data_IF_161257555565
#
_entry.id   IF_161257555565
#
_cell.length_a   1.000
_cell.length_b   1.000
_cell.length_c   1.000
_cell.angle_alpha   90.00
_cell.angle_beta   90.00
_cell.angle_gamma   90.00
#
_symmetry.space_group_name_H-M   'P 1'
#
loop_
_entity.id
_entity.type
_entity.pdbx_description
1 polymer ?
#
# COMPACT_ATOMS: atom_id res chain seq x y z
N UNK A 1 38.30 46.90 -75.08
CA UNK A 1 38.76 47.97 -74.14
C UNK A 1 37.29 48.81 -74.21
N UNK A 2 36.35 49.11 -72.87
CA UNK A 2 35.57 49.96 -73.14
C UNK A 2 35.62 50.25 -71.39
N UNK A 3 35.82 50.74 -70.78
CA UNK A 3 35.76 51.69 -69.40
C UNK A 3 34.43 52.19 -69.14
N UNK A 4 33.55 51.46 -68.21
CA UNK A 4 32.36 51.93 -67.45
C UNK A 4 32.98 52.84 -66.50
N UNK A 5 32.67 53.82 -66.80
CA UNK A 5 32.59 55.23 -65.96
C UNK A 5 31.70 55.30 -64.59
N UNK A 6 32.79 55.16 -63.51
CA UNK A 6 32.12 55.65 -62.11
C UNK A 6 31.29 56.76 -62.39
N UNK A 7 29.66 56.62 -62.18
CA UNK A 7 29.09 57.90 -61.81
C UNK A 7 29.56 58.35 -60.17
N UNK A 8 29.44 58.97 -59.79
CA UNK A 8 29.63 59.47 -58.44
C UNK A 8 28.69 60.30 -58.23
N UNK A 9 28.06 59.84 -57.14
CA UNK A 9 26.61 60.65 -56.63
C UNK A 9 26.77 61.69 -55.84
N UNK A 10 26.73 62.67 -55.99
CA UNK A 10 27.20 63.70 -54.86
C UNK A 10 25.83 63.79 -54.08
N UNK A 11 25.99 63.75 -52.64
CA UNK A 11 25.31 63.48 -51.72
C UNK A 11 24.49 65.28 -51.54
N UNK A 12 23.35 64.84 -51.52
CA UNK A 12 22.36 66.20 -51.86
C UNK A 12 22.31 66.92 -49.93
N UNK A 13 23.22 66.79 -49.49
CA UNK A 13 23.41 67.15 -47.86
C UNK A 13 24.61 66.68 -47.44
N UNK A 14 25.50 67.75 -47.02
CA UNK A 14 26.48 67.32 -46.44
C UNK A 14 27.06 68.48 -45.22
N UNK A 15 27.87 67.85 -44.70
CA UNK A 15 28.08 68.20 -43.32
C UNK A 15 29.81 68.85 -42.85
N UNK A 16 30.16 70.03 -42.97
CA UNK A 16 30.98 70.88 -42.82
C UNK A 16 31.54 71.41 -41.56
N UNK A 17 31.94 71.43 -40.56
CA UNK A 17 32.46 72.06 -39.33
C UNK A 17 31.41 71.88 -38.57
N UNK A 18 30.36 70.81 -38.27
CA UNK A 18 29.53 71.12 -37.37
C UNK A 18 28.26 71.56 -38.10
N UNK A 19 27.79 71.92 -39.28
CA UNK A 19 26.81 73.01 -39.67
C UNK A 19 26.57 72.04 -41.45
N UNK A 20 25.11 71.43 -41.49
CA UNK A 20 24.56 70.82 -42.50
C UNK A 20 24.18 71.47 -43.44
N UNK A 21 24.87 71.00 -44.48
CA UNK A 21 24.46 72.45 -45.53
C UNK A 21 23.78 71.79 -46.77
N UNK A 22 22.64 71.97 -47.60
CA UNK A 22 22.60 71.72 -48.71
C UNK A 22 23.18 71.49 -50.13
N UNK A 23 23.67 71.24 -50.93
CA UNK A 23 24.23 71.12 -52.18
C UNK A 23 23.29 71.80 -52.74
N UNK A 24 23.25 73.41 -53.23
CA UNK A 24 22.84 74.55 -53.99
C UNK A 24 22.18 73.76 -55.47
N UNK A 25 22.96 72.35 -55.75
CA UNK A 25 22.58 72.28 -57.26
C UNK A 25 20.84 71.26 -57.02
N UNK A 26 20.36 71.27 -55.80
CA UNK A 26 19.45 70.30 -55.83
C UNK A 26 17.99 71.58 -55.43
N UNK A 27 18.45 72.69 -54.89
CA UNK A 27 17.22 73.80 -54.92
C UNK A 27 16.37 74.10 -56.56
N UNK A 28 16.61 73.39 -57.09
CA UNK A 28 15.70 73.16 -58.60
C UNK A 28 14.87 72.67 -58.82
N UNK A 29 15.26 71.43 -58.13
CA UNK A 29 14.14 70.16 -58.11
C UNK A 29 13.51 69.71 -56.79
N UNK A 30 12.21 70.49 -56.22
CA UNK A 30 11.52 70.08 -54.79
C UNK A 30 12.51 69.91 -53.53
N UNK A 31 12.35 70.81 -52.27
CA UNK A 31 12.78 70.54 -51.24
C UNK A 31 12.74 69.31 -50.44
N UNK A 32 13.14 68.11 -50.64
CA UNK A 32 13.03 67.03 -50.09
C UNK A 32 13.41 67.04 -48.47
N UNK A 33 12.40 67.72 -47.71
CA UNK A 33 12.14 67.93 -46.21
C UNK A 33 12.33 66.55 -45.25
N UNK A 34 12.23 65.08 -46.48
CA UNK A 34 12.26 64.22 -45.43
C UNK A 34 14.21 64.33 -45.15
N UNK A 35 15.10 64.13 -46.40
CA UNK A 35 15.83 63.90 -46.30
C UNK A 35 16.89 65.02 -45.46
N UNK A 36 16.17 66.14 -44.87
CA UNK A 36 17.09 66.99 -44.50
C UNK A 36 16.45 67.04 -42.64
N UNK A 37 15.70 66.72 -42.76
CA UNK A 37 15.00 65.77 -41.54
C UNK A 37 15.81 64.79 -40.85
N UNK A 38 16.24 64.03 -41.70
CA UNK A 38 16.87 62.40 -41.17
C UNK A 38 18.82 63.02 -41.31
N UNK A 39 19.02 64.67 -42.01
CA UNK A 39 20.40 64.65 -41.92
C UNK A 39 20.79 65.72 -40.46
N UNK A 40 19.84 66.61 -40.21
CA UNK A 40 19.33 67.04 -38.90
C UNK A 40 19.05 66.24 -38.01
N UNK A 41 18.87 65.23 -37.88
CA UNK A 41 18.93 63.75 -36.43
C UNK A 41 19.84 62.84 -36.89
N UNK A 42 20.61 62.67 -37.72
CA UNK A 42 21.70 61.74 -38.19
C UNK A 42 22.58 61.57 -37.27
N UNK A 43 23.06 63.23 -36.27
CA UNK A 43 23.97 63.70 -35.22
C UNK A 43 23.33 62.62 -33.92
N UNK A 44 22.23 62.93 -33.22
CA UNK A 44 21.25 62.50 -32.29
C UNK A 44 21.35 61.14 -32.45
N UNK A 45 21.12 60.52 -33.72
CA UNK A 45 20.72 58.58 -33.98
C UNK A 45 21.99 58.19 -34.19
N UNK A 46 23.14 59.02 -33.81
CA UNK A 46 24.80 58.43 -34.20
C UNK A 46 25.05 58.17 -32.59
N UNK A 47 24.90 59.31 -31.82
CA UNK A 47 24.90 59.37 -30.10
C UNK A 47 23.85 58.25 -29.82
N UNK A 48 22.85 57.91 -30.24
CA UNK A 48 22.26 57.09 -29.79
C UNK A 48 22.67 55.50 -30.08
N UNK A 49 23.06 55.52 -31.19
CA UNK A 49 23.47 54.02 -31.59
C UNK A 49 24.64 53.84 -30.94
N UNK A 50 25.71 55.16 -30.33
CA UNK A 50 27.00 54.78 -29.73
C UNK A 50 26.68 54.28 -28.62
N UNK A 51 25.76 55.00 -27.90
CA UNK A 51 25.00 54.75 -26.18
C UNK A 51 24.53 53.01 -26.51
N UNK A 52 23.39 52.86 -27.61
CA UNK A 52 23.01 51.29 -27.93
C UNK A 52 24.23 50.54 -28.00
N UNK A 53 25.13 50.42 -28.99
CA UNK A 53 26.52 49.76 -28.60
C UNK A 53 26.86 49.63 -27.02
N UNK A 54 27.45 50.65 -26.91
CA UNK A 54 28.28 50.70 -25.11
C UNK A 54 27.15 49.81 -24.20
N UNK A 55 26.10 49.77 -24.10
CA UNK A 55 25.10 49.23 -23.69
C UNK A 55 25.24 47.30 -24.04
N UNK A 56 25.04 47.50 -25.01
CA UNK A 56 25.02 45.65 -25.31
C UNK A 56 26.38 45.00 -25.30
N UNK A 57 27.50 45.99 -25.22
CA UNK A 57 28.79 45.32 -24.78
C UNK A 57 28.70 45.09 -22.93
N UNK A 58 27.91 46.23 -22.59
CA UNK A 58 28.06 45.82 -21.16
C UNK A 58 27.27 44.52 -20.87
N UNK A 59 25.90 44.60 -21.61
CA UNK A 59 25.17 43.75 -21.27
C UNK A 59 26.03 42.03 -21.46
N UNK A 60 26.73 41.89 -22.34
CA UNK A 60 27.74 40.88 -22.75
C UNK A 60 28.98 40.74 -21.78
N UNK A 61 29.51 41.31 -21.26
CA UNK A 61 30.49 41.82 -20.16
C UNK A 61 29.67 41.28 -19.07
N UNK A 62 28.40 41.55 -18.39
CA UNK A 62 27.24 41.22 -17.65
C UNK A 62 27.61 39.76 -17.34
N UNK A 63 26.97 38.93 -18.70
CA UNK A 63 26.25 37.74 -18.87
C UNK A 63 27.94 36.48 -18.88
N UNK A 64 28.72 37.25 -19.59
CA UNK A 64 30.35 36.69 -19.01
C UNK A 64 30.58 36.22 -17.97
N UNK A 65 30.54 37.46 -16.88
CA UNK A 65 30.42 37.24 -15.60
C UNK A 65 29.79 36.26 -14.77
N UNK A 66 28.60 36.65 -15.00
CA UNK A 66 27.12 35.53 -14.61
C UNK A 66 27.56 33.61 -15.16
N UNK A 67 27.95 33.97 -16.08
CA UNK A 67 28.30 32.15 -16.66
C UNK A 67 29.29 31.78 -16.12
N UNK A 68 30.34 32.36 -16.05
CA UNK A 68 32.00 32.06 -15.34
C UNK A 68 31.32 32.33 -13.48
N UNK A 69 30.96 32.77 -13.05
CA UNK A 69 30.19 32.73 -11.93
C UNK A 69 29.24 31.14 -11.07
N UNK A 70 28.18 30.94 -12.73
CA UNK A 70 27.62 30.06 -12.23
C UNK A 70 28.54 28.95 -12.76
N UNK A 71 29.33 28.24 -13.21
CA UNK A 71 30.75 27.58 -13.96
C UNK A 71 31.61 27.21 -12.43
N UNK A 72 31.45 28.46 -11.86
CA UNK A 72 32.16 28.27 -10.46
C UNK A 72 30.96 27.87 -9.80
N UNK A 73 29.98 28.50 -8.95
CA UNK A 73 29.22 27.27 -8.07
C UNK A 73 29.11 26.03 -8.43
N UNK A 74 28.80 25.78 -10.16
CA UNK A 74 28.68 23.99 -10.14
C UNK A 74 29.52 23.35 -10.02
N UNK A 75 31.18 23.75 -9.93
CA UNK A 75 32.39 23.07 -9.44
C UNK A 75 32.29 23.02 -7.96
N UNK A 76 31.72 23.60 -7.24
CA UNK A 76 31.69 24.33 -5.75
C UNK A 76 30.76 23.15 -5.57
N UNK A 77 29.78 22.76 -5.99
CA UNK A 77 28.66 22.24 -5.66
C UNK A 77 28.62 20.56 -5.68
N UNK A 78 28.72 20.49 -7.16
CA UNK A 78 29.68 18.90 -7.51
C UNK A 78 31.07 18.16 -7.23
N UNK A 79 31.97 19.32 -6.88
CA UNK A 79 33.24 18.53 -6.31
C UNK A 79 33.81 18.98 -4.61
N UNK A 80 33.26 20.19 -4.16
CA UNK A 80 33.12 20.82 -2.66
C UNK A 80 32.73 20.43 -1.48
N UNK A 81 31.44 20.36 -2.20
CA UNK A 81 29.95 19.80 -1.44
C UNK A 81 30.15 18.89 -0.69
N UNK A 82 29.57 18.70 0.41
CA UNK A 82 30.05 17.57 1.23
C UNK A 82 28.31 16.58 1.38
N UNK A 83 27.71 17.27 0.57
CA UNK A 83 26.34 16.51 0.40
C UNK A 83 26.56 16.24 -1.72
N UNK A 84 27.39 16.54 -1.98
CA UNK A 84 27.69 16.10 -3.06
C UNK A 84 28.02 14.81 -3.30
N UNK A 85 27.86 13.51 -3.91
CA UNK A 85 28.26 11.82 -3.90
C UNK A 85 29.58 11.98 -4.72
N UNK A 86 30.01 13.13 -5.58
CA UNK A 86 31.09 13.59 -6.10
C UNK A 86 32.36 14.47 -5.04
N UNK A 87 31.65 14.27 -4.10
CA UNK A 87 33.13 15.38 -3.05
C UNK A 87 34.06 14.84 -3.01
N UNK A 88 35.06 15.52 -3.70
CA UNK A 88 36.73 15.09 -3.66
C UNK A 88 37.50 15.33 -1.75
N UNK A 89 36.67 16.18 -1.34
CA UNK A 89 36.69 16.01 0.30
C UNK A 89 36.25 14.94 1.29
N UNK A 90 35.54 13.87 0.32
CA UNK A 90 35.04 13.07 1.01
C UNK A 90 35.99 11.30 1.10
N UNK A 91 36.56 10.72 2.13
CA UNK A 91 37.24 9.74 2.19
C UNK A 91 36.42 8.31 1.12
N UNK A 92 35.02 8.81 0.49
CA UNK A 92 34.62 7.74 0.23
C UNK A 92 35.06 7.97 -1.70
N UNK A 93 35.15 8.97 -1.91
CA UNK A 93 35.25 9.10 -2.97
C UNK A 93 36.51 8.41 -4.21
N UNK A 94 37.54 8.11 -2.89
CA UNK A 94 38.88 7.85 -3.31
C UNK A 94 38.52 6.04 -3.32
N UNK A 95 37.52 5.84 -2.51
CA UNK A 95 37.39 4.51 -2.36
C UNK A 95 36.77 3.84 -3.93
N UNK A 96 38.02 2.81 -4.01
CA UNK A 96 38.06 1.61 -5.31
C UNK A 96 37.21 0.15 -4.98
N UNK A 97 36.37 -0.20 -4.11
CA UNK A 97 36.00 -1.33 -3.84
C UNK A 97 34.98 -1.03 -4.11
N UNK A 98 34.74 -1.75 -5.36
CA UNK A 98 33.39 -2.52 -5.68
C UNK A 98 32.72 -3.97 -5.33
N UNK A 99 31.77 -4.59 -4.65
CA UNK A 99 31.79 -5.41 -4.03
C UNK A 99 30.80 -6.28 -5.40
N UNK A 100 31.92 -7.17 -6.15
CA UNK A 100 32.02 -7.89 -7.43
C UNK A 100 31.30 -9.56 -6.74
N UNK A 101 29.97 -9.57 -6.68
CA UNK A 101 29.36 -11.00 -6.71
C UNK A 101 29.72 -11.92 -8.03
N UNK A 102 30.21 -13.15 -8.06
CA UNK A 102 30.08 -14.67 -8.89
C UNK A 102 28.75 -14.81 -9.73
N UNK A 103 27.77 -14.22 -8.91
CA UNK A 103 26.58 -14.68 -8.97
C UNK A 103 24.97 -13.40 -9.35
N UNK A 104 24.26 -13.44 -10.50
CA UNK A 104 22.87 -12.60 -10.41
C UNK A 104 22.45 -12.97 -9.36
N UNK A 105 21.98 -13.68 -8.40
CA UNK A 105 21.23 -14.60 -7.72
C UNK A 105 21.12 -13.60 -6.38
N UNK A 106 22.64 -12.92 -6.01
CA UNK A 106 22.77 -12.15 -4.95
C UNK A 106 23.57 -11.06 -5.56
N UNK A 107 23.57 -9.85 -4.75
CA UNK A 107 24.12 -8.54 -4.75
C UNK A 107 24.29 -8.52 -3.40
N UNK A 108 25.74 -7.63 -3.18
CA UNK A 108 25.91 -6.97 -1.82
C UNK A 108 26.32 -5.18 -2.01
N UNK A 109 25.91 -4.77 -0.81
CA UNK A 109 26.39 -2.99 -0.77
C UNK A 109 27.05 -3.04 0.58
N UNK A 110 27.89 -2.31 0.80
CA UNK A 110 28.35 -1.90 1.90
C UNK A 110 29.75 -1.16 2.01
N UNK A 111 30.26 -1.13 3.22
CA UNK A 111 31.50 -0.14 3.38
C UNK A 111 32.70 -0.93 3.47
N UNK A 112 33.98 -0.23 2.45
CA UNK A 112 35.07 -1.14 1.89
C UNK A 112 36.21 -2.30 3.32
N UNK A 113 35.56 -1.62 3.96
CA UNK A 113 36.71 -1.40 5.84
C UNK A 113 36.32 -2.89 5.92
N UNK A 114 35.55 -3.59 5.46
CA UNK A 114 34.68 -5.02 6.13
C UNK A 114 34.87 -5.86 4.81
N UNK A 115 35.60 -5.75 3.77
CA UNK A 115 35.38 -6.56 2.83
C UNK A 115 36.35 -7.61 2.87
N UNK A 116 36.20 -8.82 3.09
CA UNK A 116 36.85 -9.97 2.80
C UNK A 116 35.86 -10.88 2.00
N UNK A 117 36.72 -11.92 1.66
CA UNK A 117 35.61 -12.30 0.64
C UNK A 117 34.84 -13.74 1.72
N UNK A 118 33.76 -13.13 0.87
CA UNK A 118 32.27 -13.94 1.19
C UNK A 118 32.11 -14.78 0.51
N UNK A 119 31.89 -16.16 0.82
CA UNK A 119 31.11 -17.21 0.53
C UNK A 119 29.90 -17.58 0.96
N UNK A 120 29.05 -17.70 -0.26
CA UNK A 120 27.59 -18.06 -0.41
C UNK A 120 27.44 -19.36 -1.31
N UNK A 121 26.84 -20.45 -0.29
CA UNK A 121 27.30 -22.24 -0.48
C UNK A 121 25.88 -21.99 -1.43
N UNK A 122 24.49 -21.72 -1.22
CA UNK A 122 23.32 -21.61 -1.58
C UNK A 122 22.15 -20.80 -1.23
N UNK A 123 21.58 -20.14 -2.17
CA UNK A 123 20.01 -19.71 -1.66
C UNK A 123 19.12 -20.48 -1.39
N UNK A 124 18.30 -21.20 -0.77
CA UNK A 124 17.37 -22.11 -0.32
C UNK A 124 16.16 -21.38 -0.66
N UNK A 125 15.74 -20.46 -0.61
CA UNK A 125 13.96 -19.60 -0.37
C UNK A 125 14.55 -18.10 -0.54
N UNK A 126 13.32 -17.24 -0.98
CA UNK A 126 13.74 -15.94 -0.94
C UNK A 126 12.30 -15.57 -0.20
N UNK A 127 12.74 -14.58 1.29
CA UNK A 127 11.84 -14.23 2.19
C UNK A 127 10.48 -13.26 0.94
N UNK A 128 9.25 -13.83 1.32
CA UNK A 128 8.22 -13.42 0.72
C UNK A 128 7.61 -12.39 1.46
N UNK A 129 6.77 -11.69 1.65
CA UNK A 129 5.90 -10.98 2.41
C UNK A 129 4.38 -11.68 2.74
N UNK A 130 3.64 -11.99 3.45
CA UNK A 130 2.70 -12.66 3.72
C UNK A 130 1.69 -11.66 2.83
N UNK A 131 0.97 -12.41 1.77
CA UNK A 131 -0.15 -11.50 0.99
C UNK A 131 -1.73 -12.60 1.51
N UNK A 132 -2.32 -11.52 2.20
CA UNK A 132 -3.71 -12.21 2.63
C UNK A 132 -4.66 -11.74 1.03
N UNK A 133 -5.21 -12.47 0.31
CA UNK A 133 -5.94 -12.52 -1.01
C UNK A 133 -7.66 -12.93 -0.26
N UNK A 134 -8.48 -12.31 0.10
CA UNK A 134 -9.55 -12.05 0.54
C UNK A 134 -10.50 -12.91 -1.02
N UNK A 135 -10.84 -13.81 -1.10
CA UNK A 135 -12.03 -14.48 -2.31
C UNK A 135 -13.24 -13.64 -1.93
N UNK A 136 -13.42 -13.15 -3.06
CA UNK A 136 -14.97 -12.84 -2.68
C UNK A 136 -15.20 -11.26 -1.53
N UNK A 137 -14.94 -10.34 -1.86
CA UNK A 137 -15.88 -9.01 -2.13
C UNK A 137 -15.36 -7.58 -2.70
N UNK A 138 -14.78 -7.43 -3.69
CA UNK A 138 -14.59 -6.84 -4.93
C UNK A 138 -16.30 -6.35 -5.57
N UNK A 139 -17.12 -5.46 -5.67
CA UNK A 139 -17.63 -5.00 -6.75
C UNK A 139 -19.49 -5.57 -6.53
N UNK A 140 -19.44 -6.12 -5.34
CA UNK A 140 -20.87 -6.48 -4.35
C UNK A 140 -21.80 -4.74 -3.84
N UNK A 141 -22.36 -3.98 -5.12
CA UNK A 141 -22.99 -2.62 -4.84
C UNK A 141 -24.18 -3.00 -3.92
N UNK A 142 -24.54 -4.61 -3.27
CA UNK A 142 -25.65 -4.53 -2.67
C UNK A 142 -25.78 -5.62 -2.01
N UNK A 143 -25.57 -5.29 -0.44
CA UNK A 143 -25.74 -6.57 0.54
C UNK A 143 -27.24 -7.05 0.49
N UNK A 144 -27.73 -8.51 -0.17
CA UNK A 144 -28.88 -8.92 0.16
C UNK A 144 -28.90 -9.95 1.00
N UNK A 145 -29.52 -9.90 2.05
CA UNK A 145 -30.19 -10.88 2.66
C UNK A 145 -30.51 -12.40 2.09
N UNK A 146 -30.38 -13.49 2.52
CA UNK A 146 -31.29 -14.43 1.82
C UNK A 146 -32.34 -14.29 2.24
N UNK A 147 -33.02 -15.59 2.11
CA UNK A 147 -34.73 -15.79 2.58
C UNK A 147 -35.27 -14.84 3.84
N UNK A 148 -35.99 -14.22 3.72
CA UNK A 148 -36.54 -13.82 5.04
C UNK A 148 -36.90 -15.06 5.69
N UNK A 149 -37.00 -15.31 6.78
CA UNK A 149 -37.61 -16.15 7.23
C UNK A 149 -39.06 -15.47 8.00
N UNK A 150 -40.32 -16.17 8.29
CA UNK A 150 -41.17 -15.64 9.47
C UNK A 150 -41.29 -16.12 10.65
N UNK A 151 -40.20 -17.19 10.97
CA UNK A 151 -40.03 -17.29 12.19
C UNK A 151 -38.82 -17.25 12.19
N UNK A 152 -38.17 -16.75 13.32
CA UNK A 152 -36.70 -16.77 13.57
C UNK A 152 -35.57 -18.00 14.49
N UNK A 153 -35.67 -18.79 14.35
CA UNK A 153 -35.14 -19.82 14.98
C UNK A 153 -33.59 -19.64 14.71
N UNK A 154 -32.76 -18.90 15.60
CA UNK A 154 -31.37 -18.85 15.85
C UNK A 154 -30.77 -20.04 16.23
N UNK A 155 -29.78 -20.52 15.15
CA UNK A 155 -29.16 -21.55 15.70
C UNK A 155 -27.87 -20.67 16.63
N UNK A 156 -28.13 -20.96 17.84
CA UNK A 156 -26.75 -20.32 18.61
C UNK A 156 -25.71 -20.90 18.67
N UNK A 157 -25.39 -22.16 17.15
CA UNK A 157 -24.26 -22.67 17.16
C UNK A 157 -23.59 -22.81 15.49
N UNK A 158 -25.00 -22.52 14.70
CA UNK A 158 -23.89 -22.61 13.23
C UNK A 158 -23.45 -21.77 13.13
N UNK A 159 -22.31 -22.12 12.73
CA UNK A 159 -21.03 -21.08 12.34
C UNK A 159 -19.70 -20.83 13.89
N UNK A 160 -20.27 -21.56 14.54
CA UNK A 160 -19.37 -21.74 15.62
C UNK A 160 -18.03 -22.54 15.45
N UNK A 161 -17.34 -22.39 15.96
CA UNK A 161 -15.81 -22.99 15.55
C UNK A 161 -14.95 -23.22 17.14
N UNK A 162 -14.29 -24.63 17.11
CA UNK A 162 -13.25 -25.12 18.10
C UNK A 162 -12.16 -25.26 17.67
N UNK A 163 -11.14 -25.24 18.32
CA UNK A 163 -9.92 -26.24 17.88
C UNK A 163 -9.41 -27.09 18.00
N UNK A 164 -9.56 -28.46 17.19
CA UNK A 164 -9.22 -29.98 18.01
C UNK A 164 -7.64 -30.05 17.67
N UNK A 165 -7.16 -30.84 18.86
CA UNK A 165 -5.59 -30.86 18.37
C UNK A 165 -5.53 -32.38 18.55
N UNK A 166 -4.95 -32.93 17.16
CA UNK A 166 -4.21 -34.55 17.20
C UNK A 166 -3.28 -34.65 16.85
N UNK A 167 -2.52 -35.25 16.97
CA UNK A 167 -1.29 -35.54 16.38
C UNK A 167 0.40 -34.38 16.25
N UNK A 168 -0.16 -33.97 17.38
CA UNK A 168 0.57 -32.26 17.56
C UNK A 168 0.13 -31.35 16.42
N UNK A 169 -0.82 -31.65 15.72
CA UNK A 169 -1.82 -30.78 15.05
C UNK A 169 -2.65 -30.18 15.58
N UNK A 170 -3.13 -29.01 15.26
CA UNK A 170 -4.37 -28.57 15.33
C UNK A 170 -5.09 -28.07 14.37
N UNK A 171 -6.66 -28.34 14.45
CA UNK A 171 -7.42 -28.87 13.26
C UNK A 171 -8.93 -27.58 13.70
N UNK A 172 -9.37 -26.81 12.93
CA UNK A 172 -10.61 -25.69 13.03
C UNK A 172 -11.84 -26.80 12.71
N UNK A 173 -12.83 -26.89 13.25
CA UNK A 173 -13.94 -27.57 13.59
C UNK A 173 -15.16 -26.28 13.58
N UNK A 174 -15.94 -26.42 12.64
CA UNK A 174 -17.00 -24.92 12.31
C UNK A 174 -18.47 -25.92 12.11
N UNK A 175 -18.82 -25.78 12.94
CA UNK A 175 -20.71 -25.98 13.15
C UNK A 175 -21.06 -25.64 11.76
N UNK A 176 -21.87 -26.30 10.77
CA UNK A 176 -22.34 -25.57 9.82
C UNK A 176 -23.38 -24.93 10.09
N UNK A 177 -23.43 -23.31 9.68
CA UNK A 177 -24.60 -22.25 9.36
C UNK A 177 -26.04 -23.08 9.10
N UNK A 178 -26.34 -24.40 8.38
CA UNK A 178 -28.04 -24.65 8.48
C UNK A 178 -27.74 -25.86 9.39
N UNK A 179 -27.39 -26.03 10.76
CA UNK A 179 -27.84 -26.55 12.01
C UNK A 179 -28.59 -25.59 12.76
N UNK A 180 -29.73 -26.71 12.58
CA UNK A 180 -30.48 -25.86 14.03
C UNK A 180 -30.49 -26.46 14.93
N UNK A 181 -31.17 -26.27 16.48
CA UNK A 181 -31.56 -26.96 17.48
C UNK A 181 -32.66 -27.25 18.49
N UNK A 182 -33.68 -27.55 18.58
CA UNK A 182 -34.39 -27.67 19.06
C UNK A 182 -34.42 -26.65 20.21
N UNK A 183 -35.51 -25.82 20.71
CA UNK A 183 -36.00 -24.68 22.01
C UNK A 183 -37.01 -24.75 22.61
N UNK A 184 -36.98 -24.78 23.98
CA UNK A 184 -38.15 -24.62 24.68
C UNK A 184 -38.41 -26.02 25.59
N UNK A 185 -39.67 -25.78 26.57
CA UNK A 185 -39.43 -26.52 27.59
C UNK A 185 -39.56 -28.48 27.38
N UNK A 186 -39.57 -28.59 26.16
CA UNK A 186 -39.66 -29.61 25.86
C UNK A 186 -38.78 -30.60 24.17
N UNK A 187 -37.58 -29.47 24.57
CA UNK A 187 -36.42 -29.75 24.09
C UNK A 187 -35.47 -30.72 24.38
N UNK A 188 -35.00 -32.17 23.87
CA UNK A 188 -34.55 -32.87 24.02
C UNK A 188 -32.82 -32.02 24.05
N UNK A 189 -32.51 -31.87 24.93
CA UNK A 189 -30.85 -31.39 25.30
C UNK A 189 -29.77 -32.57 24.55
N UNK A 190 -29.98 -34.04 25.04
CA UNK A 190 -29.06 -34.85 24.05
C UNK A 190 -29.32 -35.03 22.24
N UNK A 191 -30.06 -34.85 22.56
CA UNK A 191 -31.09 -34.79 20.70
C UNK A 191 -30.27 -33.83 19.76
N UNK A 192 -29.86 -32.65 21.12
CA UNK A 192 -29.52 -31.31 20.49
C UNK A 192 -28.17 -31.57 20.60
N UNK A 193 -27.55 -31.86 21.34
CA UNK A 193 -25.79 -32.43 21.60
C UNK A 193 -25.62 -32.95 20.63
N UNK A 194 -26.23 -34.11 20.17
CA UNK A 194 -26.26 -35.59 18.76
C UNK A 194 -26.10 -34.47 17.75
N UNK A 195 -26.97 -33.84 17.47
CA UNK A 195 -27.00 -32.73 16.22
C UNK A 195 -25.26 -32.29 16.47
N UNK A 196 -25.12 -31.36 17.55
CA UNK A 196 -24.39 -30.79 17.00
C UNK A 196 -22.27 -31.60 16.69
N UNK A 197 -22.88 -32.65 17.51
CA UNK A 197 -21.18 -34.24 17.55
C UNK A 197 -21.42 -34.34 15.75
N UNK A 198 -22.53 -34.37 15.37
CA UNK A 198 -23.15 -35.66 13.84
C UNK A 198 -22.69 -34.40 12.85
N UNK A 199 -22.38 -33.02 13.04
CA UNK A 199 -22.03 -31.98 12.55
C UNK A 199 -20.37 -31.52 12.66
N UNK A 200 -19.63 -31.84 14.04
CA UNK A 200 -18.25 -32.01 13.79
C UNK A 200 -17.61 -33.32 12.95
N UNK A 201 -18.32 -34.14 13.56
CA UNK A 201 -18.38 -35.84 13.35
C UNK A 201 -17.90 -35.74 11.35
N UNK A 202 -18.82 -34.79 10.18
CA UNK A 202 -19.40 -34.73 9.65
C UNK A 202 -17.83 -33.86 8.91
N UNK A 203 -17.16 -32.71 9.28
CA UNK A 203 -15.76 -31.95 9.57
C UNK A 203 -14.45 -33.28 9.00
N UNK A 204 -15.14 -33.92 10.73
CA UNK A 204 -13.85 -34.89 10.76
C UNK A 204 -13.50 -35.68 10.03
N UNK A 205 -14.58 -36.33 9.51
CA UNK A 205 -14.52 -37.37 8.23
C UNK A 205 -14.48 -36.76 6.80
N UNK A 206 -14.71 -35.49 6.49
CA UNK A 206 -13.84 -34.67 5.07
C UNK A 206 -12.34 -34.06 5.61
N UNK A 207 -12.02 -34.52 6.44
CA UNK A 207 -10.69 -34.06 6.84
C UNK A 207 -9.38 -35.51 6.86
N UNK A 208 -8.79 -35.57 5.96
CA UNK A 208 -7.98 -37.36 5.49
C UNK A 208 -6.84 -37.21 6.81
N UNK A 209 -6.58 -36.10 7.72
CA UNK A 209 -5.69 -36.30 8.62
C UNK A 209 -6.64 -36.91 10.31
N UNK A 210 -8.09 -36.76 9.61
CA UNK A 210 -8.36 -36.58 11.17
C UNK A 210 -10.08 -38.09 11.04
N UNK A 211 -9.97 -37.92 9.73
CA UNK A 211 -11.17 -39.38 9.34
C UNK A 211 -10.43 -40.78 9.98
N UNK A 212 -11.15 -41.06 11.25
CA UNK A 212 -10.80 -42.53 11.76
C UNK A 212 -10.19 -42.35 12.59
N UNK A 213 -9.56 -41.29 13.06
CA UNK A 213 -8.40 -40.80 13.97
C UNK A 213 -9.13 -40.23 15.60
N UNK A 214 -10.07 -39.25 15.32
CA UNK A 214 -10.77 -38.88 16.16
C UNK A 214 -12.24 -39.05 16.13
N UNK A 215 -12.88 -38.85 17.38
CA UNK A 215 -15.08 -38.74 17.48
C UNK A 215 -15.05 -38.03 18.22
N UNK A 216 -16.42 -37.13 17.99
CA UNK A 216 -16.88 -36.44 18.96
C UNK A 216 -18.64 -37.59 19.19
N UNK A 217 -18.86 -37.74 20.48
CA UNK A 217 -19.85 -38.05 21.15
C UNK A 217 -21.18 -37.26 21.95
N UNK A 218 -22.12 -37.58 21.86
CA UNK A 218 -23.13 -37.20 22.99
C UNK A 218 -23.70 -37.59 23.88
N UNK A 219 -23.75 -38.00 25.02
CA UNK A 219 -24.55 -38.88 25.97
C UNK A 219 -24.45 -38.56 27.05
N UNK A 220 -25.72 -38.54 28.03
CA UNK A 220 -26.02 -38.29 29.16
C UNK A 220 -25.59 -36.35 29.41
N UNK A 221 -25.73 -36.04 28.49
CA UNK A 221 -25.86 -34.30 28.32
C UNK A 221 -24.18 -33.85 28.02
N UNK A 222 -23.74 -34.80 28.19
CA UNK A 222 -22.30 -34.36 28.25
C UNK A 222 -21.36 -34.80 26.54
N UNK A 223 -20.36 -33.98 25.93
CA UNK A 223 -20.26 -34.33 24.91
C UNK A 223 -18.25 -34.67 25.27
N UNK A 224 -18.15 -35.45 24.74
CA UNK A 224 -17.26 -36.32 25.02
C UNK A 224 -16.11 -35.94 23.23
N UNK A 225 -14.72 -35.92 23.14
CA UNK A 225 -14.12 -35.98 21.97
C UNK A 225 -12.83 -37.31 22.86
N UNK A 226 -12.65 -38.27 21.51
CA UNK A 226 -11.65 -39.06 22.17
C UNK A 226 -11.43 -39.45 21.03
N UNK A 227 -9.64 -39.74 20.97
CA UNK A 227 -9.02 -40.52 19.92
C UNK A 227 -9.56 -42.03 19.36
N UNK A 228 -9.84 -42.14 18.34
CA UNK A 228 -10.22 -43.94 18.07
C UNK A 228 -9.01 -45.16 18.21
N UNK A 229 -8.08 -44.89 18.68
CA UNK A 229 -7.01 -45.80 19.06
C UNK A 229 -6.49 -45.53 20.12
N UNK A 230 -7.92 -44.64 21.08
CA UNK A 230 -7.62 -44.92 22.83
C UNK A 230 -6.12 -44.48 23.47
N UNK A 231 -5.12 -44.29 22.64
CA UNK A 231 -3.90 -43.99 22.77
C UNK A 231 -3.14 -42.75 22.80
N UNK A 232 -3.59 -41.77 21.45
CA UNK A 232 -3.03 -40.64 21.04
C UNK A 232 -4.09 -39.81 21.66
N UNK A 233 -3.25 -38.37 22.48
CA UNK A 233 -3.37 -37.67 23.03
C UNK A 233 -4.78 -36.91 21.76
N UNK A 234 -5.40 -35.78 22.29
CA UNK A 234 -6.51 -35.43 21.79
C UNK A 234 -6.87 -33.63 22.64
N UNK A 235 -6.42 -32.88 21.96
CA UNK A 235 -7.07 -31.27 23.10
C UNK A 235 -7.99 -30.88 22.25
N UNK A 236 -8.76 -30.24 23.33
CA UNK A 236 -9.64 -28.83 22.59
C UNK A 236 -9.60 -27.81 23.02
N UNK A 237 -9.71 -26.84 22.23
CA UNK A 237 -9.09 -25.01 22.61
C UNK A 237 -10.45 -24.35 22.25
N UNK A 238 -10.62 -23.12 22.28
CA UNK A 238 -11.35 -21.97 22.00
C UNK A 238 -11.21 -21.38 20.53
N UNK A 239 -11.63 -21.28 19.63
CA UNK A 239 -11.47 -20.81 18.46
C UNK A 239 -11.52 -19.20 18.58
N UNK A 240 -10.30 -18.58 18.09
CA UNK A 240 -10.62 -16.79 18.40
C UNK A 240 -10.28 -15.92 16.79
N UNK A 241 -11.00 -15.69 16.32
CA UNK A 241 -10.67 -14.78 14.18
C UNK A 241 -10.06 -13.89 15.07
N UNK A 242 -9.79 -13.01 15.78
CA UNK A 242 -8.92 -12.14 16.54
C UNK A 242 -8.95 -12.47 17.86
N UNK A 243 -7.90 -11.09 18.39
CA UNK A 243 -7.78 -11.17 19.95
C UNK A 243 -9.06 -10.57 20.89
N UNK A 244 -9.94 -9.95 20.17
CA UNK A 244 -11.03 -10.00 20.82
C UNK A 244 -12.00 -11.10 21.22
N UNK A 245 -12.23 -11.61 19.96
CA UNK A 245 -13.01 -12.65 19.86
C UNK A 245 -13.39 -13.73 20.95
N UNK A 246 -14.78 -13.71 21.61
CA UNK A 246 -14.65 -14.20 22.46
C UNK A 246 -16.01 -15.40 22.03
N UNK A 247 -16.17 -15.49 20.96
CA UNK A 247 -17.46 -16.38 20.33
C UNK A 247 -16.86 -18.19 20.59
N UNK A 248 -16.13 -18.71 20.70
CA UNK A 248 -14.98 -19.92 20.41
C UNK A 248 -15.08 -20.14 22.05
N UNK A 249 -14.29 -19.33 22.66
CA UNK A 249 -14.33 -19.65 24.32
C UNK A 249 -16.07 -19.45 24.64
N UNK A 250 -16.81 -18.97 24.82
CA UNK A 250 -18.53 -19.21 24.86
C UNK A 250 -18.58 -20.44 24.67
N UNK A 251 -18.45 -20.58 22.93
CA UNK A 251 -19.04 -21.82 22.25
C UNK A 251 -18.22 -23.36 23.39
N UNK A 252 -17.09 -23.37 23.40
CA UNK A 252 -16.33 -24.28 24.19
C UNK A 252 -17.04 -24.40 25.53
N UNK A 253 -17.38 -23.68 26.20
CA UNK A 253 -17.80 -23.32 27.85
C UNK A 253 -19.23 -23.87 27.43
N UNK A 254 -20.12 -23.55 26.75
CA UNK A 254 -21.57 -23.77 26.36
C UNK A 254 -21.66 -25.42 26.95
N UNK A 255 -20.71 -26.29 25.79
CA UNK A 255 -20.42 -27.53 25.41
C UNK A 255 -19.70 -28.27 26.94
N UNK A 256 -19.39 -27.52 27.85
CA UNK A 256 -19.12 -28.28 28.89
C UNK A 256 -17.20 -28.64 28.70
N UNK A 257 -16.68 -28.49 27.77
CA UNK A 257 -15.42 -28.49 26.98
C UNK A 257 -14.20 -27.34 27.71
N UNK A 258 -14.51 -26.53 28.15
CA UNK A 258 -13.64 -25.36 28.81
C UNK A 258 -12.05 -26.19 29.47
N UNK A 259 -10.91 -25.95 29.53
CA UNK A 259 -9.95 -26.21 30.21
C UNK A 259 -9.63 -27.59 30.19
N UNK A 260 -9.70 -28.13 29.22
CA UNK A 260 -9.83 -29.90 29.07
C UNK A 260 -8.32 -29.99 27.68
N UNK A 261 -7.57 -30.46 28.10
CA UNK A 261 -6.00 -30.16 27.29
C UNK A 261 -5.68 -31.64 27.55
N UNK A 262 -5.19 -32.74 26.55
CA UNK A 262 -4.27 -33.66 25.72
C UNK A 262 -4.48 -34.70 27.35
N UNK A 263 -5.62 -35.94 26.54
CA UNK A 263 -5.95 -37.27 26.44
C UNK A 263 -6.24 -37.65 25.71
N UNK A 264 -6.18 -39.13 25.64
CA UNK A 264 -6.94 -39.96 24.45
C UNK A 264 -8.38 -39.83 24.44
N UNK A 265 -8.84 -39.42 25.46
CA UNK A 265 -10.27 -39.09 25.90
C UNK A 265 -10.64 -37.51 27.07
N UNK A 266 -11.46 -36.93 26.29
CA UNK A 266 -12.08 -35.72 27.02
C UNK A 266 -13.49 -35.91 27.00
N UNK A 267 -14.20 -35.58 28.23
CA UNK A 267 -15.39 -35.75 28.48
C UNK A 267 -15.70 -34.50 29.25
N UNK A 268 -16.72 -33.28 28.59
CA UNK A 268 -17.47 -31.98 29.08
C UNK A 268 -17.89 -32.47 30.46
N UNK A 269 -17.88 -31.71 30.93
CA UNK A 269 -19.21 -31.17 32.01
C UNK A 269 -20.23 -31.64 31.35
N UNK A 270 -21.07 -31.70 32.16
CA UNK A 270 -22.62 -31.98 31.86
C UNK A 270 -23.11 -30.65 31.34
N UNK A 271 -23.35 -30.42 30.05
CA UNK A 271 -24.31 -28.89 29.54
C UNK A 271 -25.52 -28.81 30.25
N UNK A 272 -25.28 -27.46 30.77
CA UNK A 272 -27.01 -26.77 31.28
C UNK A 272 -27.66 -26.61 30.05
N UNK A 273 -29.25 -27.09 30.52
CA UNK A 273 -30.49 -27.06 29.44
C UNK A 273 -31.17 -25.71 29.89
N UNK A 274 -31.06 -25.41 31.22
CA UNK A 274 -32.21 -24.23 31.52
C UNK A 274 -32.08 -23.36 30.55
N UNK A 275 -32.72 -22.55 31.07
CA UNK A 275 -33.51 -20.79 30.64
C UNK A 275 -31.82 -19.89 30.10
N UNK A 276 -30.93 -20.22 31.25
CA UNK A 276 -29.52 -18.89 31.01
C UNK A 276 -28.89 -20.23 30.14
N UNK A 277 -29.09 -21.44 29.83
CA UNK A 277 -28.55 -21.87 28.60
C UNK A 277 -28.19 -21.32 27.76
N UNK A 278 -26.46 -20.81 27.30
CA UNK A 278 -25.80 -20.13 26.32
C UNK A 278 -25.90 -20.99 25.08
N UNK A 279 -26.19 -22.43 25.10
CA UNK A 279 -26.08 -23.28 23.49
C UNK A 279 -27.69 -23.31 23.24
N UNK A 280 -28.86 -23.36 24.02
CA UNK A 280 -30.22 -23.76 23.57
C UNK A 280 -30.75 -22.19 24.13
N UNK A 281 -31.01 -21.13 24.32
CA UNK A 281 -31.51 -19.66 24.23
C UNK A 281 -31.12 -19.37 22.88
N UNK A 282 -32.32 -18.82 22.45
CA UNK A 282 -32.67 -18.30 21.03
C UNK A 282 -33.20 -16.72 21.52
N UNK A 283 -32.11 -15.87 21.97
CA UNK A 283 -32.45 -14.68 22.25
C UNK A 283 -31.26 -13.71 21.20
N UNK A 284 -32.25 -12.67 20.48
CA UNK A 284 -31.43 -11.39 20.03
C UNK A 284 -31.06 -10.51 21.54
N UNK A 285 -30.18 -10.36 21.55
CA UNK A 285 -29.87 -9.69 23.02
C UNK A 285 -30.35 -8.16 22.16
N UNK A 286 -31.47 -7.05 23.14
CA UNK A 286 -31.59 -6.02 22.61
C UNK A 286 -30.48 -5.06 22.50
N UNK A 287 -29.25 -5.57 22.47
CA UNK A 287 -27.96 -4.59 22.06
C UNK A 287 -27.34 -5.05 20.74
N UNK A 288 -28.08 -6.00 20.09
CA UNK A 288 -27.64 -6.44 19.14
C UNK A 288 -27.51 -5.18 18.04
N UNK A 289 -26.45 -5.24 17.34
CA UNK A 289 -25.88 -4.17 16.01
C UNK A 289 -25.28 -4.77 14.99
N UNK A 290 -25.40 -4.19 13.67
CA UNK A 290 -24.85 -4.51 12.78
C UNK A 290 -24.16 -3.37 11.97
N UNK A 291 -22.40 -3.91 11.79
CA UNK A 291 -21.51 -3.15 11.64
C UNK A 291 -21.01 -2.80 10.36
N UNK A 292 -21.77 -1.84 9.99
CA UNK A 292 -21.45 -1.39 8.36
C UNK A 292 -20.27 -0.49 8.34
N UNK A 293 -19.33 -1.02 7.08
CA UNK A 293 -18.35 -0.02 6.58
C UNK A 293 -18.72 0.94 5.22
N UNK A 294 -18.95 2.13 5.08
CA UNK A 294 -18.91 2.87 4.05
C UNK A 294 -18.44 4.16 3.41
N UNK A 295 -17.61 3.70 2.35
CA UNK A 295 -16.62 4.74 2.02
C UNK A 295 -15.40 5.00 2.91
N UNK A 296 -15.64 3.88 3.66
CA UNK A 296 -13.95 3.94 4.57
C UNK A 296 -14.66 4.43 6.24
N UNK A 297 -15.32 4.77 6.31
CA UNK A 297 -16.67 5.05 7.44
C UNK A 297 -17.21 4.10 8.02
N UNK A 298 -16.90 3.38 9.32
CA UNK A 298 -17.83 2.40 10.46
C UNK A 298 -19.16 3.29 10.93
N UNK A 299 -20.45 2.58 10.29
CA UNK A 299 -21.46 2.64 10.82
C UNK A 299 -21.79 1.22 11.95
N UNK A 300 -22.79 1.77 12.65
CA UNK A 300 -23.35 0.68 13.66
C UNK A 300 -25.08 1.04 13.48
N UNK A 301 -25.75 -0.04 13.59
CA UNK A 301 -27.06 -0.08 13.16
C UNK A 301 -27.37 -0.96 14.44
N UNK A 302 -28.80 -0.49 15.34
CA UNK A 302 -28.89 -1.69 16.67
C UNK A 302 -30.08 -1.82 16.30
N UNK A 303 -30.37 -3.47 16.34
CA UNK A 303 -31.29 -4.29 16.24
C UNK A 303 -32.18 -4.16 17.26
N UNK A 304 -33.02 -2.91 17.78
CA UNK A 304 -33.79 -2.98 19.15
C UNK A 304 -33.78 -1.70 19.51
N UNK A 305 -34.93 -1.12 19.54
CA UNK A 305 -35.21 -0.12 20.23
C UNK A 305 -36.49 -0.60 21.49
#
# INVERSE_FOLDING_TARGET
MSSTASTSSISSFYTENGVTRLNGSELMSGLDTQKLIDAMTAKTQSKIDKQNSLEQVATWRREMYREVESLMQKLSDDYFSFASDTNILSSTFFSSLDLVSSSSAVSATGTASNAGNVVVNSVSQTAKAAVYTTQDISGVTTIQSGALQSEWAQSAVGGKSLVVGYGGKQYTLTVDSSVTLDSGADADANANLTKITDNLNKQIASSDELKGHVEFSAENGQVTLKSTDGTTDVSVTAYKADGDDTSGETFLSALGLSGKTAAASITGDTVTTDADSPLFNQTVSSASYLKLKVDGTDYTVYLGT
#
